data_IF_201993161223
#
_entry.id   IF_201993161223
#
_cell.length_a   1.000
_cell.length_b   1.000
_cell.length_c   1.000
_cell.angle_alpha   90.00
_cell.angle_beta   90.00
_cell.angle_gamma   90.00
#
_symmetry.space_group_name_H-M   'P 1'
#
loop_
_entity.id
_entity.type
_entity.pdbx_description
1 polymer ?
#
# COMPACT_ATOMS: atom_id res chain seq x y z
N UNK A 1 -9.09 28.32 6.32
CA UNK A 1 -10.64 28.39 5.24
C UNK A 1 -10.75 27.33 4.20
N UNK A 2 -11.70 26.29 4.22
CA UNK A 2 -11.96 25.55 3.18
C UNK A 2 -12.78 26.07 1.69
N UNK A 3 -12.71 27.15 1.70
CA UNK A 3 -13.42 28.02 0.49
C UNK A 3 -12.34 29.01 -0.08
N UNK A 4 -12.60 29.08 -0.72
CA UNK A 4 -12.01 30.58 -1.79
C UNK A 4 -13.42 30.94 -2.32
N UNK A 5 -13.45 32.58 -2.65
CA UNK A 5 -14.59 32.85 -2.79
C UNK A 5 -13.82 33.47 -4.24
N UNK A 6 -14.60 32.81 -4.93
CA UNK A 6 -14.83 33.56 -7.08
C UNK A 6 -15.58 34.69 -7.02
N UNK A 7 -15.53 35.46 -7.49
CA UNK A 7 -16.67 36.07 -7.61
C UNK A 7 -18.04 36.32 -7.22
N UNK A 8 -17.99 36.00 -5.88
CA UNK A 8 -19.11 35.90 -4.86
C UNK A 8 -19.52 34.15 -4.64
N UNK A 9 -18.67 33.28 -5.80
CA UNK A 9 -19.03 31.84 -5.77
C UNK A 9 -18.14 31.51 -4.72
N UNK A 10 -18.61 30.57 -3.50
CA UNK A 10 -18.08 30.17 -2.97
C UNK A 10 -17.18 28.87 -3.36
N UNK A 11 -15.96 28.61 -4.31
CA UNK A 11 -15.27 27.56 -4.24
C UNK A 11 -14.33 26.66 -3.47
N UNK A 12 -14.47 25.11 -3.42
CA UNK A 12 -14.02 24.21 -2.66
C UNK A 12 -12.67 24.43 -3.12
N UNK A 13 -11.48 24.97 -2.30
CA UNK A 13 -9.82 25.05 -2.28
C UNK A 13 -9.84 23.30 -2.48
N UNK A 14 -9.07 22.72 -3.37
CA UNK A 14 -8.43 21.91 -3.32
C UNK A 14 -6.95 21.75 -2.45
N UNK A 15 -6.65 20.94 -2.00
CA UNK A 15 -5.89 20.32 -1.15
C UNK A 15 -4.34 19.96 -1.81
N UNK A 16 -3.40 21.07 -1.69
CA UNK A 16 -2.19 20.57 -2.45
C UNK A 16 -1.25 19.57 -1.60
N UNK A 17 -0.17 19.51 -2.14
CA UNK A 17 1.02 18.98 -1.93
C UNK A 17 1.75 20.07 -1.22
N UNK A 18 1.24 21.66 -1.19
CA UNK A 18 2.29 22.71 -0.26
C UNK A 18 1.31 22.85 0.90
N UNK A 19 -0.16 22.20 0.99
CA UNK A 19 -0.94 22.43 2.27
C UNK A 19 -0.50 21.07 3.33
N UNK A 20 0.15 19.77 2.63
CA UNK A 20 0.55 18.71 3.27
C UNK A 20 1.99 19.03 3.88
N UNK A 21 2.87 19.98 3.33
CA UNK A 21 4.48 20.42 3.35
C UNK A 21 4.01 21.12 4.79
N UNK A 22 3.09 21.71 4.85
CA UNK A 22 2.79 22.86 5.91
C UNK A 22 2.31 21.87 7.23
N UNK A 23 1.83 20.51 7.08
CA UNK A 23 1.40 20.12 8.03
C UNK A 23 2.34 19.57 9.03
N UNK A 24 2.50 20.46 9.99
CA UNK A 24 3.51 19.16 11.48
C UNK A 24 2.86 18.24 11.74
N UNK A 25 3.72 17.15 11.15
CA UNK A 25 3.83 15.54 12.03
C UNK A 25 4.31 15.21 12.72
N UNK A 26 4.08 15.16 14.01
CA UNK A 26 4.45 14.39 15.09
C UNK A 26 4.92 13.21 15.20
N UNK A 27 6.18 13.03 15.42
CA UNK A 27 7.03 11.36 15.68
C UNK A 27 6.29 10.87 16.65
N UNK A 28 5.69 9.26 16.26
CA UNK A 28 5.37 8.39 17.09
C UNK A 28 6.49 8.14 17.62
N UNK A 29 6.10 7.77 18.85
CA UNK A 29 7.31 6.86 20.17
C UNK A 29 7.57 5.60 19.63
N UNK A 30 8.25 5.35 19.45
CA UNK A 30 9.12 4.05 18.73
C UNK A 30 10.48 3.74 20.39
N UNK A 31 10.29 2.55 20.77
CA UNK A 31 11.24 2.20 21.27
C UNK A 31 12.58 0.94 20.51
N UNK A 32 13.54 1.70 19.68
CA UNK A 32 14.38 1.17 19.52
C UNK A 32 15.66 -0.32 19.93
N UNK A 33 15.72 0.67 20.90
CA UNK A 33 16.23 -0.35 22.05
C UNK A 33 15.50 -1.45 22.64
N UNK A 34 14.53 -1.82 22.49
CA UNK A 34 13.23 -3.01 22.77
C UNK A 34 13.98 -4.12 22.01
N UNK A 35 14.34 -4.95 23.39
CA UNK A 35 14.89 -6.68 22.57
C UNK A 35 14.19 -6.65 21.15
N UNK A 36 15.13 -7.43 19.86
CA UNK A 36 15.00 -7.77 19.07
C UNK A 36 14.05 -9.19 18.86
N UNK A 37 12.89 -9.54 18.68
CA UNK A 37 12.14 -10.53 18.78
C UNK A 37 13.02 -12.18 18.56
N UNK A 38 13.21 -12.79 19.53
CA UNK A 38 13.86 -13.92 18.90
C UNK A 38 12.67 -14.91 19.43
N UNK A 39 13.19 -16.15 18.49
CA UNK A 39 12.54 -17.36 18.46
C UNK A 39 10.94 -17.56 18.10
N UNK A 40 9.93 -18.27 19.00
CA UNK A 40 8.76 -18.72 18.61
C UNK A 40 7.97 -17.14 19.23
N UNK A 41 8.40 -17.00 20.13
CA UNK A 41 7.82 -15.59 21.37
C UNK A 41 8.17 -14.62 20.19
N UNK A 42 9.05 -14.65 18.99
CA UNK A 42 9.50 -13.10 18.06
C UNK A 42 8.07 -13.36 17.09
N UNK A 43 8.24 -14.77 16.42
CA UNK A 43 7.20 -14.97 15.25
C UNK A 43 5.81 -14.73 16.01
N UNK A 44 5.08 -14.64 16.91
CA UNK A 44 4.20 -14.60 17.35
C UNK A 44 4.12 -12.80 17.52
N UNK A 45 5.21 -12.25 18.23
CA UNK A 45 5.35 -10.85 18.04
C UNK A 45 4.82 -10.03 16.67
N UNK A 46 5.63 -10.19 15.41
CA UNK A 46 5.45 -10.35 14.26
C UNK A 46 3.93 -10.63 13.80
N UNK A 47 3.57 -11.36 13.90
CA UNK A 47 1.94 -11.72 13.42
C UNK A 47 1.17 -10.68 14.44
N UNK A 48 0.97 -10.38 15.04
CA UNK A 48 0.17 -9.29 15.70
C UNK A 48 0.92 -7.59 15.50
N UNK A 49 2.20 -7.71 14.86
CA UNK A 49 2.28 -6.27 13.94
C UNK A 49 2.12 -6.23 12.43
N UNK A 50 1.97 -7.20 12.09
CA UNK A 50 1.50 -6.83 10.45
C UNK A 50 0.00 -6.77 10.82
N UNK A 51 -0.62 -7.76 11.89
CA UNK A 51 -1.92 -7.45 11.34
C UNK A 51 -2.13 -5.94 12.38
N UNK A 52 -1.69 -5.35 13.15
CA UNK A 52 -2.02 -4.31 13.86
C UNK A 52 -1.52 -2.95 12.85
N UNK A 53 -0.38 -3.58 11.76
CA UNK A 53 -0.34 -2.84 10.56
C UNK A 53 -1.57 -2.40 9.46
N UNK A 54 -2.12 -3.85 9.03
CA UNK A 54 -3.54 -3.64 8.01
C UNK A 54 -4.57 -3.20 9.02
N UNK A 55 -4.70 -3.24 10.20
CA UNK A 55 -5.93 -2.69 11.06
C UNK A 55 -5.67 -1.40 11.02
N UNK A 56 -4.34 -0.86 11.64
CA UNK A 56 -4.02 0.90 11.46
C UNK A 56 -4.47 1.21 9.90
N UNK A 57 -3.89 0.74 8.67
CA UNK A 57 -4.57 1.19 7.65
C UNK A 57 -5.71 1.35 7.52
N UNK A 58 -6.63 0.02 7.83
CA UNK A 58 -7.53 -0.03 7.45
C UNK A 58 -8.63 0.82 8.16
N UNK A 59 -8.42 0.91 9.36
CA UNK A 59 -9.14 1.90 10.54
C UNK A 59 -8.88 3.70 9.62
N UNK A 60 -7.58 3.91 9.75
CA UNK A 60 -7.05 4.80 8.74
C UNK A 60 -8.16 5.45 7.65
N UNK A 61 -8.11 4.63 6.88
CA UNK A 61 -8.56 4.72 5.41
C UNK A 61 -10.12 4.83 5.35
N UNK A 62 -10.38 3.64 6.41
CA UNK A 62 -12.01 4.38 6.64
C UNK A 62 -12.69 5.17 7.00
N UNK A 63 -12.22 5.52 8.14
CA UNK A 63 -12.29 6.82 8.29
C UNK A 63 -12.36 8.17 7.70
N UNK A 64 -11.94 8.15 6.80
CA UNK A 64 -11.92 9.40 5.82
C UNK A 64 -12.93 8.67 4.50
N UNK A 65 -12.45 7.94 3.74
CA UNK A 65 -12.73 7.39 2.53
C UNK A 65 -14.44 6.35 2.78
N UNK A 66 -14.44 6.03 3.77
CA UNK A 66 -15.94 5.21 4.03
C UNK A 66 -17.22 6.27 4.01
N UNK A 67 -17.10 6.88 3.13
CA UNK A 67 -18.30 7.76 3.22
C UNK A 67 -19.33 7.99 1.92
N UNK A 68 -20.86 7.79 2.27
CA UNK A 68 -21.56 8.11 1.04
C UNK A 68 -21.16 9.36 0.27
N UNK A 69 -20.83 9.28 -0.92
CA UNK A 69 -20.97 10.39 -1.67
C UNK A 69 -22.03 10.38 -2.29
N UNK A 70 -22.69 11.78 -2.36
CA UNK A 70 -24.23 11.82 -3.05
C UNK A 70 -23.77 11.78 -5.09
N UNK A 71 -25.14 11.77 -4.84
CA UNK A 71 -25.24 11.64 -6.58
C UNK A 71 -24.68 12.69 -7.28
N UNK A 72 -24.00 12.36 -8.90
CA UNK A 72 -23.41 12.93 -10.09
C UNK A 72 -21.92 13.31 -9.67
N UNK A 73 -21.29 12.61 -8.77
CA UNK A 73 -20.20 12.79 -9.05
C UNK A 73 -19.08 12.02 -10.58
N UNK A 74 -18.62 13.19 -10.73
CA UNK A 74 -17.81 12.83 -11.78
C UNK A 74 -16.05 12.45 -10.80
N UNK A 75 -15.59 10.97 -11.32
CA UNK A 75 -14.08 10.83 -11.19
C UNK A 75 -13.48 11.12 -11.88
N UNK A 76 -13.67 12.29 -13.10
CA UNK A 76 -12.99 12.88 -14.38
C UNK A 76 -11.56 13.61 -14.04
N UNK A 77 -11.32 13.43 -12.45
CA UNK A 77 -9.80 13.64 -12.58
C UNK A 77 -8.97 13.05 -12.61
N UNK A 78 -7.68 13.27 -13.90
CA UNK A 78 -6.96 12.45 -13.90
C UNK A 78 -5.81 11.83 -13.12
N UNK A 79 -6.13 10.85 -12.25
CA UNK A 79 -5.41 10.04 -11.31
C UNK A 79 -3.92 10.04 -12.19
N UNK A 80 -2.82 9.60 -11.30
CA UNK A 80 -1.48 9.78 -11.99
C UNK A 80 -1.77 8.14 -13.17
N UNK A 81 -0.71 8.09 -13.87
CA UNK A 81 0.06 6.93 -14.21
C UNK A 81 0.30 5.73 -12.83
N UNK A 82 0.98 6.40 -12.00
CA UNK A 82 1.27 5.53 -10.74
C UNK A 82 -0.07 5.05 -9.96
N UNK A 83 -0.88 5.76 -10.03
CA UNK A 83 -2.13 5.16 -9.59
C UNK A 83 -2.89 4.54 -9.89
N UNK A 84 -2.59 4.47 -11.82
CA UNK A 84 -3.47 3.52 -12.60
C UNK A 84 -2.82 2.09 -12.48
N UNK A 85 -1.50 2.10 -12.92
CA UNK A 85 -0.69 0.72 -12.31
C UNK A 85 -0.87 0.64 -10.35
N UNK A 86 -0.75 1.13 -10.02
CA UNK A 86 -1.21 0.18 -8.68
C UNK A 86 -2.65 -0.32 -8.47
N UNK A 87 -3.21 0.36 -9.40
CA UNK A 87 -4.79 -0.03 -9.14
C UNK A 87 -4.63 -1.33 -10.06
N UNK A 88 -4.42 -1.37 -11.40
CA UNK A 88 -4.42 -2.17 -11.89
C UNK A 88 -3.97 -3.68 -11.40
N UNK A 89 -2.84 -3.90 -10.64
CA UNK A 89 -1.94 -4.73 -9.87
C UNK A 89 -2.89 -5.08 -8.54
N UNK A 90 -3.55 -4.19 -8.24
CA UNK A 90 -5.08 -4.87 -7.01
C UNK A 90 -6.06 -4.62 -6.88
N UNK A 91 -6.57 -4.61 -8.42
CA UNK A 91 -8.24 -4.26 -8.38
C UNK A 91 -8.79 -4.60 -10.42
N UNK A 92 -9.41 -5.73 -10.41
CA UNK A 92 -10.15 -5.62 -11.68
C UNK A 92 -11.85 -5.06 -11.53
N UNK A 93 -12.09 -5.21 -12.74
CA UNK A 93 -13.77 -5.10 -12.71
C UNK A 93 -14.91 -6.41 -12.57
N UNK A 94 -15.95 -6.05 -11.75
CA UNK A 94 -16.73 -7.40 -11.90
C UNK A 94 -17.17 -7.60 -13.14
N UNK A 95 -17.14 -8.39 -14.02
CA UNK A 95 -17.60 -9.01 -15.48
C UNK A 95 -19.21 -9.02 -15.30
N UNK A 96 -20.38 -9.48 -13.95
CA UNK A 96 -21.20 -9.45 -14.71
C UNK A 96 -21.90 -7.96 -14.11
N UNK A 97 -21.01 -7.01 -13.22
CA UNK A 97 -21.72 -5.82 -13.70
C UNK A 97 -22.29 -4.76 -14.47
N UNK A 98 -22.68 -3.98 -14.74
CA UNK A 98 -23.65 -3.69 -16.23
C UNK A 98 -23.80 -2.32 -16.17
N UNK A 99 -23.87 -1.33 -16.84
CA UNK A 99 -24.00 0.02 -16.95
C UNK A 99 -23.38 0.97 -15.90
N UNK A 100 -24.09 1.59 -14.62
CA UNK A 100 -23.73 2.36 -13.74
C UNK A 100 -23.11 1.27 -12.53
N UNK A 101 -23.24 0.20 -12.81
CA UNK A 101 -22.12 -0.88 -11.15
C UNK A 101 -21.04 -1.54 -11.60
N UNK A 102 -20.74 -1.21 -13.02
CA UNK A 102 -19.74 -1.40 -13.78
C UNK A 102 -18.28 -0.25 -13.38
N UNK A 103 -18.29 1.12 -13.64
CA UNK A 103 -17.81 1.99 -13.27
C UNK A 103 -17.98 2.80 -11.85
N UNK A 104 -18.10 1.77 -10.92
CA UNK A 104 -18.63 2.42 -9.51
C UNK A 104 -17.56 2.11 -8.16
N UNK A 105 -16.27 1.95 -9.21
CA UNK A 105 -15.32 1.37 -8.49
C UNK A 105 -15.00 2.06 -6.92
N UNK A 106 -15.29 3.60 -7.32
CA UNK A 106 -15.06 4.40 -6.16
C UNK A 106 -16.03 4.89 -5.78
N UNK A 107 -17.44 4.66 -6.23
CA UNK A 107 -18.57 5.37 -5.99
C UNK A 107 -19.11 4.80 -4.60
N UNK A 108 -18.76 3.29 -4.69
CA UNK A 108 -19.05 2.57 -2.89
C UNK A 108 -18.55 2.21 -2.41
N UNK A 109 -18.80 3.19 -1.25
CA UNK A 109 -17.53 3.14 -0.03
C UNK A 109 -16.88 2.13 0.68
N UNK A 110 -17.18 1.20 0.58
CA UNK A 110 -16.74 0.17 0.86
C UNK A 110 -15.99 -0.80 -0.37
N UNK A 111 -15.95 -0.52 -1.51
CA UNK A 111 -14.91 -0.86 -2.26
C UNK A 111 -13.57 0.43 -2.77
N UNK A 112 -14.21 1.46 -2.14
CA UNK A 112 -13.38 2.43 -2.55
C UNK A 112 -12.32 2.48 -1.16
N UNK A 113 -12.69 2.04 -0.12
CA UNK A 113 -12.01 1.68 1.06
C UNK A 113 -10.91 0.69 0.85
N UNK A 114 -11.26 -0.32 0.56
CA UNK A 114 -10.76 -1.57 -0.15
C UNK A 114 -9.44 -1.13 -0.90
N UNK A 115 -9.98 -0.92 -1.48
CA UNK A 115 -8.97 0.18 -3.13
C UNK A 115 -7.65 0.83 -2.50
N UNK A 116 -8.25 1.48 -1.73
CA UNK A 116 -7.07 2.42 -1.09
C UNK A 116 -6.21 1.80 -0.26
N UNK A 117 -6.90 0.92 0.89
CA UNK A 117 -6.54 0.34 1.42
C UNK A 117 -4.93 -0.65 0.81
N UNK A 118 -5.65 -1.58 -0.23
CA UNK A 118 -4.20 -1.74 -1.07
C UNK A 118 -3.45 -1.12 -1.55
N UNK A 119 -3.63 0.09 -2.03
CA UNK A 119 -2.78 0.42 -2.54
C UNK A 119 -1.63 1.25 -1.54
N UNK A 120 -2.32 1.90 -0.18
CA UNK A 120 -1.64 1.96 0.16
C UNK A 120 -0.43 0.67 1.20
N UNK A 121 -1.12 -0.41 1.18
CA UNK A 121 0.10 -1.46 1.52
C UNK A 121 0.84 -1.96 0.64
N UNK A 122 0.45 -1.86 -0.95
CA UNK A 122 1.27 -2.15 -1.84
C UNK A 122 2.46 -0.89 -1.88
N UNK A 123 2.29 -0.06 -1.86
CA UNK A 123 3.33 1.06 -1.18
C UNK A 123 4.24 0.62 -0.21
N UNK A 124 3.77 0.59 0.71
CA UNK A 124 4.41 -0.06 1.89
C UNK A 124 5.64 -1.10 1.81
N UNK A 125 4.29 -2.22 1.04
CA UNK A 125 5.35 -3.49 0.99
C UNK A 125 6.38 -3.10 -0.23
N UNK A 126 6.46 -1.95 -1.58
CA UNK A 126 7.72 -2.04 -2.27
C UNK A 126 9.02 -1.05 -1.85
N UNK A 127 7.87 -0.21 -0.96
CA UNK A 127 9.07 0.41 -0.48
C UNK A 127 9.48 0.89 0.86
N UNK A 128 8.94 -0.21 1.62
CA UNK A 128 9.51 -0.40 3.19
C UNK A 128 10.10 -1.29 3.78
N UNK A 129 8.67 -2.07 3.41
CA UNK A 129 8.64 -3.70 3.98
C UNK A 129 9.79 -4.56 3.22
N UNK A 130 9.70 -4.34 1.91
CA UNK A 130 10.81 -5.46 1.30
C UNK A 130 12.47 -4.82 1.07
N UNK A 131 12.23 -3.32 1.65
CA UNK A 131 13.53 -2.75 1.60
C UNK A 131 14.77 -3.93 2.66
N UNK A 132 15.86 -3.86 2.02
CA UNK A 132 17.27 -5.00 3.04
C UNK A 132 17.24 -4.09 4.15
N UNK A 133 16.80 -2.66 4.03
CA UNK A 133 17.19 -2.26 5.56
C UNK A 133 16.47 -0.98 5.46
N UNK A 134 15.38 -0.84 6.28
CA UNK A 134 14.70 0.94 5.36
C UNK A 134 15.67 1.79 6.91
N UNK A 135 16.08 2.91 5.83
CA UNK A 135 16.13 4.33 6.45
C UNK A 135 17.81 3.95 6.62
N UNK A 136 18.89 3.23 6.41
CA UNK A 136 20.06 2.89 5.86
C UNK A 136 20.32 4.12 4.97
N UNK A 137 22.25 4.26 4.97
CA UNK A 137 22.15 4.84 4.24
C UNK A 137 22.74 4.25 2.58
N UNK A 138 22.87 5.11 1.66
CA UNK A 138 23.02 4.14 0.47
C UNK A 138 24.52 3.32 -0.02
N UNK A 139 25.22 3.34 0.98
CA UNK A 139 26.61 2.83 0.94
C UNK A 139 26.32 1.61 1.57
N UNK A 140 25.47 1.41 2.75
CA UNK A 140 25.09 -0.10 3.39
C UNK A 140 24.04 -1.02 2.71
N UNK A 141 23.56 -0.13 1.82
CA UNK A 141 22.56 -0.60 0.87
C UNK A 141 23.02 -1.48 -0.28
N UNK A 142 24.00 -0.41 -0.85
CA UNK A 142 24.89 -1.02 -1.73
C UNK A 142 25.58 -2.56 -1.56
N UNK A 143 26.35 -2.49 -0.03
CA UNK A 143 26.71 -3.71 0.21
C UNK A 143 25.86 -5.31 0.34
N UNK A 144 24.37 -4.63 0.88
CA UNK A 144 23.28 -5.75 1.12
C UNK A 144 23.02 -5.74 0.04
N UNK A 145 23.04 -5.03 -1.46
CA UNK A 145 22.51 -5.50 -2.31
C UNK A 145 23.57 -6.55 -2.77
N UNK A 146 24.77 -5.84 -3.03
CA UNK A 146 26.19 -7.51 -3.11
C UNK A 146 25.88 -8.44 -2.08
N UNK A 147 25.30 -8.51 -1.32
CA UNK A 147 25.43 -9.88 -0.28
C UNK A 147 23.93 -10.58 -1.32
N UNK A 148 23.28 -9.51 -1.52
CA UNK A 148 22.26 -10.40 -2.24
C UNK A 148 22.25 -11.57 -3.49
N UNK A 149 22.97 -10.88 -4.21
CA UNK A 149 23.39 -10.87 -5.29
C UNK A 149 24.22 -12.23 -5.81
N UNK A 150 24.82 -12.58 -4.46
CA UNK A 150 26.17 -13.52 -4.51
C UNK A 150 25.28 -15.33 -4.64
N UNK A 151 25.45 -15.16 -5.94
CA UNK A 151 25.07 -16.70 -6.49
C UNK A 151 25.26 -17.89 -5.99
N UNK A 152 26.46 -18.16 -5.34
CA UNK A 152 27.56 -19.08 -4.61
C UNK A 152 26.26 -19.55 -2.90
N UNK A 153 25.49 -18.48 -2.71
CA UNK A 153 25.08 -18.73 -1.38
C UNK A 153 23.73 -19.27 -1.38
N UNK A 154 23.00 -20.24 -0.91
CA UNK A 154 21.49 -20.87 -0.29
C UNK A 154 21.04 -19.69 0.36
N UNK A 155 19.81 -19.57 -0.30
CA UNK A 155 19.21 -17.88 0.33
C UNK A 155 18.43 -17.71 2.03
N UNK A 156 18.66 -18.79 2.39
CA UNK A 156 18.96 -18.89 4.49
C UNK A 156 20.03 -18.25 4.92
N UNK A 157 21.46 -18.72 3.68
CA UNK A 157 23.21 -18.08 4.33
C UNK A 157 23.02 -16.83 3.45
N UNK A 158 22.32 -16.46 2.53
CA UNK A 158 21.84 -14.96 2.31
C UNK A 158 21.77 -14.04 3.41
N UNK A 159 20.49 -14.35 3.99
CA UNK A 159 19.28 -14.13 4.79
C UNK A 159 20.19 -13.81 6.10
N UNK A 160 20.96 -14.84 6.51
CA UNK A 160 21.85 -14.59 8.08
C UNK A 160 22.80 -14.10 7.40
N UNK A 161 24.11 -13.55 6.32
CA UNK A 161 24.47 -12.77 6.00
C UNK A 161 24.16 -11.19 6.35
N UNK A 162 22.94 -11.12 5.55
CA UNK A 162 22.50 -9.74 5.51
C UNK A 162 21.77 -8.87 7.17
N UNK A 163 21.48 -10.19 7.53
CA UNK A 163 21.18 -9.91 9.00
C UNK A 163 22.22 -9.71 10.55
N UNK A 164 23.16 -10.38 10.18
CA UNK A 164 24.47 -10.38 10.52
C UNK A 164 25.26 -8.91 10.25
N UNK A 165 25.55 -8.73 8.66
CA UNK A 165 25.74 -6.71 8.85
C UNK A 165 24.41 -5.95 8.84
N UNK A 166 22.98 -5.94 9.18
CA UNK A 166 22.46 -5.13 9.87
C UNK A 166 22.80 -4.86 10.96
N UNK A 167 23.06 -5.91 11.77
CA UNK A 167 23.53 -5.89 13.19
C UNK A 167 24.39 -4.78 13.64
N UNK A 168 25.81 -5.72 12.68
CA UNK A 168 27.11 -4.89 12.75
C UNK A 168 26.68 -3.34 12.72
N UNK A 169 25.94 -2.81 11.30
CA UNK A 169 25.75 -1.48 10.71
C UNK A 169 24.97 -0.53 12.10
N UNK A 170 24.10 -1.15 12.50
CA UNK A 170 23.30 -0.46 13.63
C UNK A 170 23.83 -0.14 15.09
N UNK A 171 24.73 -1.38 15.30
CA UNK A 171 25.51 -0.91 15.87
C UNK A 171 26.46 -0.19 16.52
N UNK A 172 26.76 0.66 15.34
CA UNK A 172 26.77 2.05 15.79
C UNK A 172 26.59 3.17 15.48
N UNK A 173 25.11 3.05 15.73
CA UNK A 173 24.19 3.99 15.80
C UNK A 173 23.45 4.10 16.97
N UNK A 174 22.77 4.77 18.20
CA UNK A 174 22.23 5.31 19.30
C UNK A 174 21.14 4.21 19.27
N UNK A 175 20.29 4.06 20.00
CA UNK A 175 19.29 2.59 20.19
C UNK A 175 18.79 1.84 18.98
N UNK A 176 20.44 1.67 18.01
CA UNK A 176 19.87 0.79 17.20
C UNK A 176 19.24 1.12 15.53
N UNK A 177 18.81 2.65 15.84
CA UNK A 177 18.14 3.42 14.81
C UNK A 177 18.51 3.39 13.35
N UNK A 178 18.45 3.21 12.88
CA UNK A 178 18.59 3.75 11.21
C UNK A 178 18.78 5.14 10.82
N UNK A 179 20.01 5.11 10.33
CA UNK A 179 20.51 7.36 10.39
C UNK A 179 19.47 7.80 9.76
N UNK A 180 18.46 7.25 8.36
CA UNK A 180 17.99 8.21 7.31
C UNK A 180 16.44 7.47 7.65
N UNK A 181 15.97 7.03 8.87
CA UNK A 181 14.98 6.43 9.18
C UNK A 181 13.55 7.59 9.21
N UNK A 182 14.02 8.45 9.90
CA UNK A 182 12.25 9.53 10.21
C UNK A 182 12.56 10.14 8.18
N UNK A 183 13.93 10.39 7.95
CA UNK A 183 13.51 10.72 6.30
C UNK A 183 12.63 10.29 5.88
N UNK A 184 13.23 8.85 5.29
CA UNK A 184 12.51 8.05 4.86
C UNK A 184 11.50 7.61 4.80
N UNK A 185 11.24 7.70 6.38
CA UNK A 185 9.10 7.90 6.64
C UNK A 185 8.94 9.13 6.04
N UNK A 186 9.05 10.11 5.83
CA UNK A 186 8.35 10.67 5.39
C UNK A 186 8.40 11.34 4.23
N UNK A 187 9.39 10.48 3.35
CA UNK A 187 9.49 10.43 1.43
C UNK A 187 7.97 9.30 1.48
N UNK A 188 8.27 8.37 2.00
CA UNK A 188 7.00 7.57 1.62
C UNK A 188 6.05 8.37 2.15
N UNK A 189 5.88 8.51 3.08
CA UNK A 189 4.39 9.30 3.70
C UNK A 189 3.81 10.41 2.41
N UNK A 190 5.35 11.44 1.77
CA UNK A 190 4.65 12.11 0.63
C UNK A 190 3.67 11.11 -0.19
N UNK A 191 5.05 10.21 -0.82
CA UNK A 191 4.48 9.57 -2.06
C UNK A 191 2.96 8.78 -1.84
N UNK A 192 2.60 7.82 -0.47
CA UNK A 192 1.37 7.58 -0.59
C UNK A 192 0.11 9.18 -0.80
N UNK A 193 0.31 9.87 0.27
CA UNK A 193 -0.21 11.36 0.17
C UNK A 193 -0.27 12.00 -1.23
N UNK A 194 0.35 11.53 -1.73
CA UNK A 194 0.25 12.32 -3.81
C UNK A 194 -0.52 11.41 -4.41
N UNK A 195 -0.13 10.28 -4.50
CA UNK A 195 -1.10 9.32 -4.64
C UNK A 195 -2.85 9.61 -4.12
N UNK A 196 -2.95 9.26 -2.82
CA UNK A 196 -4.04 9.51 -2.36
C UNK A 196 -5.01 11.04 -2.96
N UNK A 197 -4.23 11.80 -2.63
CA UNK A 197 -4.60 13.50 -2.87
C UNK A 197 -6.36 13.71 -3.97
N UNK A 198 -6.05 13.39 -4.85
CA UNK A 198 -6.67 13.31 -6.26
C UNK A 198 -8.12 12.53 -5.39
N UNK A 199 -8.35 11.34 -4.93
CA UNK A 199 -8.95 10.99 -3.89
C UNK A 199 -9.80 11.62 -2.88
N UNK A 200 -8.76 12.09 -1.95
CA UNK A 200 -9.10 12.81 -0.98
C UNK A 200 -9.64 13.90 -1.21
N UNK A 201 -9.36 14.90 -2.32
CA UNK A 201 -10.27 16.02 -2.61
C UNK A 201 -11.80 15.38 -2.99
N UNK A 202 -11.88 14.73 -3.48
CA UNK A 202 -13.14 14.69 -3.96
C UNK A 202 -14.21 14.08 -2.58
N UNK A 203 -14.11 13.63 -1.77
CA UNK A 203 -14.40 13.05 -0.76
C UNK A 203 -14.42 14.41 -0.02
N UNK A 204 -13.76 15.08 0.67
CA UNK A 204 -13.44 16.09 1.26
C UNK A 204 -14.90 17.47 0.42
N UNK A 205 -14.25 17.27 -0.88
CA UNK A 205 -15.96 18.14 -1.42
C UNK A 205 -17.26 17.81 -0.87
N UNK A 206 -17.24 16.68 -1.25
CA UNK A 206 -18.86 15.86 -0.49
C UNK A 206 -18.94 15.79 1.07
N UNK A 207 -18.15 15.59 1.88
CA UNK A 207 -17.91 15.85 3.03
C UNK A 207 -16.90 16.45 4.03
N UNK A 208 -17.46 17.54 3.65
CA UNK A 208 -16.19 18.46 4.16
C UNK A 208 -15.70 18.60 5.59
N UNK A 209 -16.81 18.15 6.56
CA UNK A 209 -16.77 18.30 8.08
C UNK A 209 -16.37 16.88 8.26
N UNK A 210 -16.15 15.82 7.95
CA UNK A 210 -15.51 14.23 8.40
C UNK A 210 -14.14 14.13 8.09
N UNK A 211 -13.67 14.72 6.79
CA UNK A 211 -12.11 14.78 6.36
C UNK A 211 -11.20 15.66 6.74
N UNK A 212 -10.62 15.22 7.78
CA UNK A 212 -9.29 15.77 8.28
C UNK A 212 -7.76 15.90 7.85
N UNK A 213 -7.28 16.87 6.76
CA UNK A 213 -6.10 16.49 6.21
C UNK A 213 -5.17 15.72 7.45
N UNK A 214 -4.67 16.73 8.52
CA UNK A 214 -4.08 16.60 9.45
C UNK A 214 -3.80 14.78 9.97
N UNK A 215 -5.15 14.68 10.27
CA UNK A 215 -5.20 12.84 10.57
C UNK A 215 -5.18 12.33 9.58
N UNK A 216 -5.44 12.71 8.56
CA UNK A 216 -5.28 11.69 7.16
C UNK A 216 -3.23 11.29 6.72
N UNK A 217 -2.56 12.55 7.62
CA UNK A 217 -1.83 12.55 6.95
C UNK A 217 -0.34 12.28 8.23
N UNK A 218 -0.54 12.31 9.69
CA UNK A 218 -0.40 11.60 10.46
C UNK A 218 -0.46 10.43 10.58
N UNK A 219 -1.81 9.34 10.12
CA UNK A 219 -2.21 8.68 10.79
C UNK A 219 -1.55 7.63 9.31
N UNK A 220 -1.46 7.89 7.96
CA UNK A 220 -0.23 7.30 6.40
C UNK A 220 1.23 7.51 7.17
N UNK A 221 1.65 8.44 8.08
CA UNK A 221 3.17 8.55 8.38
C UNK A 221 3.11 7.72 9.88
N UNK A 222 2.08 7.29 10.69
CA UNK A 222 1.94 6.52 11.39
C UNK A 222 2.28 5.34 11.14
N UNK A 223 1.73 4.71 10.21
CA UNK A 223 1.30 3.21 9.70
C UNK A 223 3.02 3.32 8.98
N UNK A 224 3.27 4.34 7.77
CA UNK A 224 4.56 3.90 7.06
C UNK A 224 5.74 3.91 8.35
N UNK A 225 5.86 4.60 9.52
CA UNK A 225 6.73 4.56 10.88
C UNK A 225 6.34 3.15 11.59
N UNK A 226 5.18 2.11 11.71
CA UNK A 226 5.20 0.90 11.90
C UNK A 226 5.27 -0.38 11.30
N UNK A 227 5.40 0.39 9.95
CA UNK A 227 5.79 -1.02 9.00
C UNK A 227 7.74 -0.66 8.91
N UNK A 228 8.06 0.68 8.70
CA UNK A 228 9.53 0.73 8.94
C UNK A 228 10.18 0.09 10.33
N UNK A 229 9.67 0.74 10.75
CA UNK A 229 10.13 -0.19 12.69
C UNK A 229 9.72 -2.22 12.31
N UNK A 230 8.77 -2.25 11.63
CA UNK A 230 8.54 -3.93 11.38
C UNK A 230 9.98 -4.20 10.11
N UNK A 231 10.21 -3.41 9.68
CA UNK A 231 10.99 -3.87 8.52
C UNK A 231 12.65 -3.88 9.16
N UNK A 232 12.65 -2.80 9.82
CA UNK A 232 14.53 -2.75 11.08
C UNK A 232 14.09 -4.65 11.79
N UNK A 233 12.96 -4.95 12.23
CA UNK A 233 12.81 -6.06 13.55
C UNK A 233 13.09 -7.01 12.21
N UNK A 234 12.17 -7.42 11.22
CA UNK A 234 12.76 -8.54 10.04
C UNK A 234 13.96 -8.71 9.32
N UNK A 235 14.40 -7.63 8.88
CA UNK A 235 15.85 -7.77 8.83
C UNK A 235 16.90 -7.54 9.78
N UNK A 236 17.02 -7.73 10.90
CA UNK A 236 17.94 -8.00 11.99
C UNK A 236 17.64 -9.69 12.44
N UNK A 237 16.55 -10.46 12.20
CA UNK A 237 16.08 -11.42 12.23
C UNK A 237 17.07 -12.08 11.21
N UNK A 238 17.26 -13.42 11.70
CA UNK A 238 17.63 -14.54 10.43
C UNK A 238 16.24 -15.07 10.39
N UNK A 239 15.72 -14.68 8.71
CA UNK A 239 14.55 -15.37 8.08
C UNK A 239 14.63 -14.78 7.12
N UNK A 240 13.57 -15.89 6.30
CA UNK A 240 13.02 -15.11 5.42
C UNK A 240 11.81 -14.68 5.31
N UNK A 241 11.60 -13.12 4.88
CA UNK A 241 10.27 -13.39 4.77
C UNK A 241 9.73 -12.86 3.29
N UNK A 242 8.66 -13.39 2.98
CA UNK A 242 7.78 -13.16 1.26
C UNK A 242 6.93 -12.49 1.84
N UNK A 243 6.06 -12.07 0.91
CA UNK A 243 5.40 -11.03 0.18
C UNK A 243 4.46 -11.46 -0.81
N UNK A 244 3.75 -12.72 -0.94
CA UNK A 244 2.30 -13.17 -2.06
C UNK A 244 1.62 -12.37 -2.58
N UNK A 245 1.55 -11.23 -2.88
CA UNK A 245 -0.27 -11.42 -3.54
C UNK A 245 -0.84 -11.40 -4.70
N UNK A 246 -2.42 -12.29 -4.20
CA UNK A 246 -3.36 -12.98 -4.71
C UNK A 246 -3.56 -11.89 -5.91
N UNK A 247 -3.30 -12.30 -7.03
CA UNK A 247 -3.52 -11.36 -9.10
C UNK A 247 -4.89 -11.60 -8.80
N UNK A 248 -5.61 -10.10 -9.03
CA UNK A 248 -6.99 -10.33 -9.39
C UNK A 248 -7.49 -10.84 -10.55
N UNK A 249 -8.70 -11.97 -10.35
CA UNK A 249 -9.33 -12.77 -11.20
C UNK A 249 -8.41 -14.36 -11.24
N UNK A 250 -7.42 -14.41 -10.08
CA UNK A 250 -7.34 -15.46 -9.17
C UNK A 250 -8.27 -16.14 -9.02
N UNK A 251 -8.73 -17.77 -8.59
CA UNK A 251 -9.42 -18.74 -8.29
C UNK A 251 -9.23 -18.94 -6.66
N UNK A 252 -10.54 -18.40 -5.48
CA UNK A 252 -10.13 -18.51 -4.57
C UNK A 252 -9.94 -19.80 -4.10
N UNK A 253 -9.18 -19.30 -2.41
CA UNK A 253 -8.08 -20.29 -2.03
C UNK A 253 -8.41 -20.65 -0.41
N UNK A 254 -8.10 -21.28 -0.10
CA UNK A 254 -8.20 -21.51 1.69
C UNK A 254 -7.60 -20.72 2.17
N UNK A 255 -6.28 -20.58 2.44
CA UNK A 255 -5.65 -19.36 2.79
C UNK A 255 -5.84 -18.28 2.76
N UNK A 256 -6.90 -17.51 1.83
CA UNK A 256 -7.47 -16.28 1.73
C UNK A 256 -8.76 -15.69 2.89
N UNK A 257 -8.79 -14.49 2.73
CA UNK A 257 -9.64 -14.26 3.62
C UNK A 257 -10.55 -12.98 2.56
N UNK A 258 -12.11 -13.51 2.50
CA UNK A 258 -13.11 -12.57 2.02
C UNK A 258 -13.46 -11.08 3.18
N UNK A 259 -12.76 -10.16 2.49
CA UNK A 259 -13.18 -9.30 3.28
C UNK A 259 -14.97 -8.60 3.11
N UNK A 260 -15.28 -8.98 2.16
CA UNK A 260 -16.76 -8.80 2.04
C UNK A 260 -17.74 -9.85 1.29
N UNK A 261 -18.02 -10.96 2.28
CA UNK A 261 -18.99 -11.47 2.07
C UNK A 261 -20.42 -10.30 1.02
N UNK A 262 -20.40 -9.80 1.34
CA UNK A 262 -21.75 -8.92 0.67
C UNK A 262 -21.15 -8.55 -0.62
N UNK A 263 -20.26 -7.94 -0.79
CA UNK A 263 -19.88 -7.79 -2.69
C UNK A 263 -20.46 -8.86 -3.20
N UNK A 264 -19.61 -10.26 -2.67
CA UNK A 264 -19.82 -11.46 -3.24
C UNK A 264 -20.87 -11.76 -3.70
N UNK A 265 -22.21 -11.28 -2.55
CA UNK A 265 -23.06 -11.78 -2.88
C UNK A 265 -23.77 -11.10 -4.07
N UNK A 266 -23.69 -10.20 -3.83
CA UNK A 266 -24.64 -9.60 -5.38
C UNK A 266 -23.61 -9.43 -6.43
N UNK A 267 -22.26 -9.69 -6.47
CA UNK A 267 -21.83 -10.57 -7.73
C UNK A 267 -22.66 -11.59 -8.20
N UNK A 268 -22.90 -12.51 -7.37
CA UNK A 268 -23.68 -13.82 -7.55
C UNK A 268 -25.13 -13.65 -8.08
N UNK A 269 -25.86 -12.66 -7.71
CA UNK A 269 -27.23 -12.20 -7.44
C UNK A 269 -26.90 -11.72 -9.45
N UNK A 270 -26.12 -10.84 -9.31
CA UNK A 270 -26.29 -10.23 -11.02
C UNK A 270 -25.89 -11.02 -12.21
N UNK A 271 -24.73 -12.41 -11.63
CA UNK A 271 -24.67 -13.14 -12.23
C UNK A 271 -25.48 -14.53 -13.00
N UNK A 272 -26.74 -14.25 -11.81
CA UNK A 272 -27.76 -15.08 -12.30
C UNK A 272 -28.43 -14.60 -13.96
N UNK A 273 -28.30 -13.65 -13.89
CA UNK A 273 -29.26 -12.55 -15.13
C UNK A 273 -28.55 -12.59 -16.11
N UNK A 274 -26.95 -13.22 -16.32
CA UNK A 274 -26.05 -13.49 -17.42
C UNK A 274 -26.03 -14.91 -18.18
N UNK A 275 -26.77 -14.87 -19.27
CA UNK A 275 -26.70 -16.19 -20.42
C UNK A 275 -25.53 -17.69 -19.82
N UNK A 276 -24.14 -17.00 -19.62
CA UNK A 276 -22.88 -17.68 -19.67
C UNK A 276 -23.01 -18.00 -18.22
N UNK A 277 -23.69 -17.39 -17.33
CA UNK A 277 -23.35 -18.02 -15.78
C UNK A 277 -23.90 -18.95 -15.10
N UNK A 278 -24.80 -19.53 -15.96
CA UNK A 278 -25.94 -20.36 -15.55
C UNK A 278 -25.75 -21.47 -14.94
N UNK A 279 -24.62 -21.93 -14.22
CA UNK A 279 -24.18 -23.02 -12.97
C UNK A 279 -23.44 -22.56 -12.11
N UNK A 280 -23.41 -20.97 -10.84
CA UNK A 280 -22.64 -20.67 -10.25
C UNK A 280 -23.13 -21.38 -8.92
N UNK A 281 -21.48 -22.50 -8.59
CA UNK A 281 -21.69 -23.13 -7.34
C UNK A 281 -20.57 -22.80 -6.63
N UNK A 282 -20.56 -22.99 -5.65
CA UNK A 282 -19.12 -23.63 -4.72
C UNK A 282 -17.49 -23.53 -5.64
N UNK A 283 -17.11 -23.08 -5.92
CA UNK A 283 -15.77 -23.02 -6.82
C UNK A 283 -15.50 -22.00 -7.75
N UNK A 284 -16.56 -21.29 -8.53
CA UNK A 284 -16.15 -20.25 -8.42
C UNK A 284 -15.81 -18.75 -8.07
N UNK A 285 -15.57 -18.66 -7.02
CA UNK A 285 -15.29 -17.02 -6.44
C UNK A 285 -13.62 -16.85 -6.96
N UNK A 286 -13.63 -15.73 -7.56
CA UNK A 286 -12.64 -14.99 -7.70
C UNK A 286 -12.43 -13.69 -7.60
N UNK A 287 -11.04 -13.19 -7.41
CA UNK A 287 -10.78 -12.38 -6.95
C UNK A 287 -10.56 -11.37 -7.35
N UNK A 288 -11.61 -10.21 -7.20
CA UNK A 288 -11.88 -9.18 -7.51
C UNK A 288 -11.04 -7.69 -6.95
N UNK A 289 -10.73 -7.67 -5.81
CA UNK A 289 -9.60 -6.72 -5.12
C UNK A 289 -8.30 -7.77 -4.41
N UNK A 290 -7.30 -7.61 -4.70
CA UNK A 290 -6.13 -7.98 -3.67
C UNK A 290 -5.52 -6.71 -2.62
N UNK A 291 -6.59 -7.43 -1.65
CA UNK A 291 -6.33 -5.82 -0.36
C UNK A 291 -4.69 -5.90 0.24
N UNK A 292 -4.25 -7.38 0.34
CA UNK A 292 -3.13 -7.70 1.37
C UNK A 292 -2.43 -8.77 0.76
N UNK A 293 -1.33 -8.46 1.00
CA UNK A 293 -0.72 -9.76 0.44
C UNK A 293 -0.54 -11.19 1.75
N UNK A 294 -0.69 -12.28 1.44
CA UNK A 294 0.01 -12.98 2.38
C UNK A 294 1.64 -13.27 3.17
N UNK A 295 1.58 -12.82 4.14
CA UNK A 295 3.16 -13.00 4.31
C UNK A 295 3.71 -14.25 5.52
N UNK A 296 4.59 -14.61 4.93
CA UNK A 296 4.97 -15.55 5.17
C UNK A 296 6.93 -15.58 5.87
N UNK A 297 6.53 -16.30 7.18
CA UNK A 297 8.12 -15.93 7.49
C UNK A 297 8.67 -17.93 7.77
N UNK A 298 9.77 -17.83 7.31
CA UNK A 298 10.82 -18.87 7.04
C UNK A 298 11.87 -18.61 8.36
N UNK A 299 12.27 -19.87 8.82
CA UNK A 299 12.97 -20.09 9.80
C UNK A 299 13.99 -21.31 9.91
N UNK A 300 15.35 -21.60 9.58
CA UNK A 300 15.71 -22.73 9.60
C UNK A 300 15.49 -23.44 10.58
N UNK A 301 15.41 -24.77 11.26
CA UNK A 301 15.53 -25.71 12.01
C UNK A 301 16.98 -25.81 12.65
N UNK A 302 16.75 -25.28 13.46
CA UNK A 302 18.66 -25.61 14.33
C UNK A 302 19.32 -27.16 14.35
N UNK A 303 20.49 -27.05 13.60
CA UNK A 303 20.73 -28.22 13.85
C UNK A 303 20.70 -29.21 12.53
N UNK A 304 19.78 -28.97 11.47
CA UNK A 304 19.63 -29.40 10.37
C UNK A 304 19.97 -28.58 8.78
N UNK A 305 20.65 -28.72 8.05
CA UNK A 305 21.03 -28.03 7.17
C UNK A 305 20.00 -27.98 5.72
N UNK A 306 18.90 -28.74 5.92
CA UNK A 306 17.74 -28.91 4.85
C UNK A 306 16.31 -28.36 5.65
N UNK A 307 16.36 -28.38 6.72
CA UNK A 307 14.38 -28.29 7.53
C UNK A 307 14.64 -26.87 7.51
N UNK A 308 13.27 -26.27 6.79
CA UNK A 308 12.82 -25.16 7.50
C UNK A 308 11.44 -25.38 8.38
N UNK A 309 11.09 -24.31 8.95
CA UNK A 309 9.50 -24.36 9.12
C UNK A 309 9.03 -23.18 8.80
N UNK A 310 8.07 -22.53 7.96
CA UNK A 310 7.23 -21.34 7.70
C UNK A 310 6.11 -21.33 8.55
N UNK A 311 5.69 -20.37 8.50
CA UNK A 311 4.66 -19.90 9.63
C UNK A 311 3.93 -18.61 8.73
N UNK A 312 2.72 -18.10 8.54
CA UNK A 312 1.82 -17.74 7.75
C UNK A 312 1.89 -16.71 8.93
N UNK A 313 2.37 -14.96 8.52
CA UNK A 313 2.39 -14.04 9.62
C UNK A 313 1.14 -13.38 9.50
N UNK A 314 0.61 -13.10 7.95
CA UNK A 314 -0.71 -12.83 7.28
C UNK A 314 -1.13 -13.72 6.47
N UNK A 315 -2.64 -13.75 6.77
CA UNK A 315 -3.05 -14.57 5.45
C UNK A 315 -3.73 -13.39 4.26
N UNK A 316 -3.43 -13.64 2.99
CA UNK A 316 -4.12 -12.78 2.21
C UNK A 316 -5.52 -12.14 2.22
N UNK A 317 -5.59 -10.97 2.21
CA UNK A 317 -6.72 -10.91 2.12
C UNK A 317 -7.75 -10.27 1.27
N UNK A 318 -8.86 -10.40 0.37
CA UNK A 318 -9.04 -10.33 -0.65
C UNK A 318 -10.60 -9.83 -0.76
N UNK A 319 -10.97 -9.30 -1.86
CA UNK A 319 -12.96 -9.45 -2.34
C UNK A 319 -13.00 -10.26 -3.21
N UNK A 320 -14.16 -11.05 -2.97
CA UNK A 320 -14.37 -11.95 -4.16
C UNK A 320 -15.24 -11.33 -5.20
N UNK A 321 -15.82 -11.71 -6.38
CA UNK A 321 -16.60 -11.78 -7.42
C UNK A 321 -17.11 -13.16 -7.74
N UNK A 322 -18.02 -13.17 -8.35
CA UNK A 322 -18.53 -14.49 -9.24
C UNK A 322 -17.59 -14.60 -10.93
N UNK A 323 -17.11 -15.28 -10.65
CA UNK A 323 -16.04 -15.56 -12.03
C UNK A 323 -16.87 -16.62 -13.13
N UNK A 324 -16.01 -16.11 -14.45
CA UNK A 324 -16.68 -17.46 -15.48
C UNK A 324 -16.05 -18.81 -14.83
N UNK A 325 -17.08 -19.43 -15.61
CA UNK A 325 -16.47 -21.22 -15.68
C UNK A 325 -15.18 -21.71 -16.41
N UNK A 326 -14.96 -20.83 -17.03
CA UNK A 326 -13.41 -20.63 -18.12
C UNK A 326 -12.88 -20.23 -17.58
N UNK A 327 -11.61 -20.36 -16.95
CA UNK A 327 -10.60 -19.47 -16.62
C UNK A 327 -9.65 -18.57 -17.55
N UNK A 328 -9.90 -19.32 -18.68
CA UNK A 328 -9.18 -18.54 -20.19
C UNK A 328 -9.77 -17.16 -20.44
N UNK A 329 -11.62 -17.86 -20.59
CA UNK A 329 -12.27 -16.70 -21.07
C UNK A 329 -12.69 -15.81 -19.57
N UNK A 330 -12.61 -15.87 -18.97
CA UNK A 330 -12.31 -15.19 -17.57
C UNK A 330 -11.10 -14.28 -17.38
N UNK A 331 -9.41 -14.83 -18.07
CA UNK A 331 -8.34 -14.01 -18.01
C UNK A 331 -8.50 -13.07 -19.32
N UNK A 332 -9.25 -13.55 -20.31
CA UNK A 332 -9.40 -12.89 -21.91
C UNK A 332 -10.40 -11.83 -21.53
N UNK A 333 -11.62 -11.91 -20.59
CA UNK A 333 -12.74 -10.81 -20.44
C UNK A 333 -11.79 -9.61 -19.12
N UNK A 334 -10.30 -9.77 -19.15
CA UNK A 334 -9.82 -8.52 -17.98
C UNK A 334 -9.61 -7.71 -19.60
N UNK A 335 -10.25 -6.40 -19.38
CA UNK A 335 -10.19 -5.22 -19.85
C UNK A 335 -8.57 -5.04 -19.70
N UNK A 336 -8.01 -4.79 -20.84
CA UNK A 336 -6.66 -4.50 -20.93
C UNK A 336 -6.06 -3.07 -20.56
N UNK A 337 -7.86 -2.46 -21.11
CA UNK A 337 -7.86 -0.66 -20.35
C UNK A 337 -8.65 -0.14 -19.00
N UNK A 338 -8.44 -1.61 -18.09
CA UNK A 338 -8.99 -0.95 -17.26
C UNK A 338 -8.52 -0.30 -16.58
N UNK A 339 -6.81 0.40 -16.60
CA UNK A 339 -6.22 1.34 -15.83
C UNK A 339 -6.19 2.52 -16.95
N UNK A 340 -6.51 1.99 -18.23
CA UNK A 340 -6.32 3.53 -19.14
C UNK A 340 -7.89 3.97 -19.55
N UNK A 341 -9.02 3.42 -18.92
CA UNK A 341 -10.25 3.91 -18.97
C UNK A 341 -10.32 4.79 -18.08
N UNK A 342 -9.37 5.08 -17.01
CA UNK A 342 -9.17 6.31 -16.36
C UNK A 342 -8.41 7.64 -17.37
N UNK A 343 -7.30 6.99 -17.98
CA UNK A 343 -6.34 7.73 -18.81
C UNK A 343 -7.48 8.23 -20.20
N UNK A 344 -8.36 7.73 -19.94
CA UNK A 344 -8.83 8.06 -22.09
C UNK A 344 -10.20 9.22 -21.62
N UNK A 345 -10.22 9.74 -20.72
CA UNK A 345 -11.00 11.35 -20.80
C UNK A 345 -9.75 12.63 -21.49
N UNK A 346 -9.27 12.56 -22.42
CA UNK A 346 -9.13 13.59 -23.10
C UNK A 346 -10.04 14.56 -23.83
N UNK A 347 -10.26 15.67 -23.43
CA UNK A 347 -10.75 16.53 -24.05
C UNK A 347 -9.39 17.52 -24.09
N UNK A 348 -8.45 18.20 -24.67
CA UNK A 348 -7.26 18.88 -24.07
C UNK A 348 -7.50 20.27 -23.62
N UNK A 349 -7.47 20.69 -22.77
CA UNK A 349 -6.63 22.24 -22.52
C UNK A 349 -5.58 21.80 -22.46
N UNK A 350 -4.70 22.80 -23.11
CA UNK A 350 -2.96 23.24 -23.45
C UNK A 350 -2.71 23.80 -21.89
N UNK A 351 -1.99 23.35 -21.20
CA UNK A 351 -0.97 24.66 -20.82
C UNK A 351 0.21 23.41 -20.33
N UNK A 352 1.34 23.68 -20.98
CA UNK A 352 2.75 23.99 -21.08
C UNK A 352 3.00 22.92 -19.94
N UNK A 353 4.32 21.48 -19.99
CA UNK A 353 4.90 21.36 -19.18
C UNK A 353 5.95 22.11 -18.71
N UNK A 354 6.12 22.36 -17.26
CA UNK A 354 7.35 22.52 -16.58
C UNK A 354 7.73 21.57 -15.58
N UNK A 355 8.98 21.18 -15.10
CA UNK A 355 8.87 19.07 -14.80
C UNK A 355 9.84 19.89 -13.62
N UNK A 356 9.53 18.55 -12.96
CA UNK A 356 10.04 18.16 -11.77
C UNK A 356 11.34 18.19 -10.86
N UNK A 357 11.95 19.08 -11.63
CA UNK A 357 13.49 19.50 -11.39
C UNK A 357 13.65 20.77 -10.64
N UNK A 358 12.93 21.90 -10.54
CA UNK A 358 12.93 22.32 -9.14
C UNK A 358 12.49 21.41 -7.58
N UNK A 359 11.96 20.93 -7.87
CA UNK A 359 11.84 20.06 -6.42
C UNK A 359 12.61 19.05 -5.58
N UNK A 360 13.76 18.85 -6.18
CA UNK A 360 14.84 18.35 -5.66
C UNK A 360 15.80 19.54 -5.13
N UNK A 361 15.44 20.53 -5.80
CA UNK A 361 16.51 21.52 -5.00
C UNK A 361 15.85 22.45 -3.89
N UNK A 362 14.60 22.29 -3.72
CA UNK A 362 14.03 23.25 -2.66
C UNK A 362 13.63 22.19 -1.71
N UNK A 363 14.22 20.93 -1.58
CA UNK A 363 14.40 19.85 -0.48
C UNK A 363 16.22 20.01 -0.04
N UNK A 364 17.08 20.76 -0.46
CA UNK A 364 18.21 20.73 0.30
C UNK A 364 18.70 21.66 0.94
N UNK A 365 17.64 23.32 0.79
CA UNK A 365 17.91 24.19 1.27
C UNK A 365 17.50 25.14 2.64
N UNK A 366 16.71 23.52 3.23
CA UNK A 366 16.36 23.71 4.41
C UNK A 366 16.78 23.52 5.70
N UNK A 367 17.75 22.42 5.35
CA UNK A 367 18.98 21.62 6.42
C UNK A 367 19.97 23.00 6.56
N UNK A 368 20.23 23.80 7.51
CA UNK A 368 20.95 25.07 7.83
C UNK A 368 21.48 24.61 8.80
N UNK A 369 22.99 24.19 8.59
CA UNK A 369 24.21 24.38 9.26
C UNK A 369 25.48 24.56 8.10
N UNK A 370 25.48 25.37 7.84
CA UNK A 370 27.22 25.78 7.19
C UNK A 370 27.93 26.29 8.06
N UNK A 371 28.56 26.25 8.54
CA UNK A 371 29.51 26.36 9.36
C UNK A 371 30.73 27.35 8.39
N UNK A 372 31.18 28.41 8.04
CA UNK A 372 32.12 28.41 7.14
C UNK A 372 33.48 28.71 8.16
N UNK A 373 34.49 27.64 7.87
CA UNK A 373 35.41 28.21 8.22
C UNK A 373 36.71 28.47 7.38
N UNK A 374 37.00 29.75 7.36
CA UNK A 374 38.08 30.58 6.68
C UNK A 374 39.47 29.57 6.10
#
# INVERSE_FOLDING_TARGET
>A
MPYIEINGVKEWRNTTLDDFRRIIIEKPTINFGSKLPKGQKGSQSLEKQYEGLFEAVTTLVKAVFEKELGDGITWTRRFSNEFCRYLQLIARNDLNATGKDRDCLFDHPEKRCYVVVAMVMRVLEKNVLSSLLFGSDSSHLAHLDCLDHKENNGVFAKSTMIADANLDYLSRYVDLQPPKFWHEARRVTSQIFTLLLPLFNVVQRHTPRDADLHDLAQGVYSAVVHAAWLNVQVRTARGIVTYTWVMPGEHNEDDQINLSPTLYATSCALAKDVPAARSAGEGRARVLYSVVPKVVHFELKSGQDEHYYSRTLLRSRVVYYAGLADPAEDAQSLDPDFGLAFERLEKPLFIKALPALLVLIALDMSDGDFTFLS
#
